data_IF_979230948133
#
_entry.id   IF_979230948133
#
_cell.length_a   1.000
_cell.length_b   1.000
_cell.length_c   1.000
_cell.angle_alpha   90.00
_cell.angle_beta   90.00
_cell.angle_gamma   90.00
#
_symmetry.space_group_name_H-M   'P 1'
#
loop_
_entity.id
_entity.type
_entity.pdbx_description
1 polymer ?
#
# COMPACT_ATOMS: atom_id res chain seq x y z
N UNK A 1 7.42 1.96 7.03
CA UNK A 1 7.10 2.44 5.46
C UNK A 1 8.57 3.08 5.08
N UNK A 2 9.07 2.54 4.07
CA UNK A 2 10.27 3.37 3.44
C UNK A 2 9.86 4.65 2.33
N UNK A 3 11.14 5.36 2.47
CA UNK A 3 11.39 6.49 1.98
C UNK A 3 11.21 6.55 0.52
N UNK A 4 11.51 5.28 -0.19
CA UNK A 4 11.24 5.16 -1.74
C UNK A 4 9.92 4.99 -1.61
N UNK A 5 9.06 4.51 -1.02
CA UNK A 5 8.01 4.84 -0.76
C UNK A 5 6.72 5.67 -0.69
N UNK A 6 7.66 6.11 0.14
CA UNK A 6 6.73 7.51 0.72
C UNK A 6 6.76 8.70 -0.40
N UNK A 7 8.23 8.86 -0.96
CA UNK A 7 7.90 9.42 -2.43
C UNK A 7 7.05 9.25 -3.25
N UNK A 8 6.98 8.14 -3.83
CA UNK A 8 6.14 7.40 -5.04
C UNK A 8 4.79 7.54 -4.23
N UNK A 9 3.81 7.32 -3.52
CA UNK A 9 2.88 8.00 -2.54
C UNK A 9 2.61 9.23 -2.50
N UNK A 10 3.25 10.34 -2.20
CA UNK A 10 3.09 11.35 -2.51
C UNK A 10 2.95 12.04 -3.93
N UNK A 11 4.06 11.29 -4.84
CA UNK A 11 4.21 11.72 -6.28
C UNK A 11 2.44 11.73 -7.26
N UNK A 12 2.36 10.00 -6.74
CA UNK A 12 1.21 9.63 -7.10
C UNK A 12 -0.30 9.72 -6.70
N UNK A 13 -0.62 9.20 -5.51
CA UNK A 13 -1.66 8.95 -5.04
C UNK A 13 -2.36 10.56 -4.61
N UNK A 14 -1.55 10.97 -4.99
CA UNK A 14 -2.15 12.67 -4.64
C UNK A 14 -2.92 13.35 -5.53
N UNK A 15 -2.80 12.42 -6.74
CA UNK A 15 -3.48 13.07 -7.73
C UNK A 15 -4.45 12.34 -7.95
N UNK A 16 -5.42 11.66 -7.37
CA UNK A 16 -6.50 10.86 -7.04
C UNK A 16 -6.43 9.78 -7.62
N UNK A 17 -5.01 8.99 -7.63
CA UNK A 17 -4.91 7.80 -7.38
C UNK A 17 -4.97 6.91 -6.66
N UNK A 18 -5.80 6.01 -6.61
CA UNK A 18 -6.31 4.87 -5.51
C UNK A 18 -5.12 3.66 -5.61
N UNK A 19 -3.94 3.71 -6.40
CA UNK A 19 -3.04 2.64 -6.70
C UNK A 19 -1.82 3.08 -7.38
N UNK A 20 -0.76 2.90 -7.02
CA UNK A 20 0.81 2.93 -7.18
C UNK A 20 1.69 2.26 -6.89
N UNK A 21 2.43 1.85 -7.81
CA UNK A 21 3.88 1.44 -7.18
C UNK A 21 5.28 2.34 -6.95
N UNK A 22 5.63 1.74 -5.94
CA UNK A 22 7.42 2.14 -5.35
C UNK A 22 8.19 1.10 -6.11
N UNK A 23 8.34 1.65 -7.85
CA UNK A 23 9.84 0.73 -8.20
C UNK A 23 10.77 0.25 -8.30
N UNK A 24 11.56 1.52 -7.23
CA UNK A 24 12.51 1.60 -6.14
C UNK A 24 12.89 0.14 -5.25
N UNK A 25 11.41 0.16 -4.75
CA UNK A 25 11.68 -1.09 -3.31
C UNK A 25 10.16 -2.03 -4.08
N UNK A 26 9.94 -2.37 -5.44
CA UNK A 26 9.02 -2.99 -5.75
C UNK A 26 7.46 -3.36 -5.06
N UNK A 27 7.20 -2.31 -4.05
CA UNK A 27 6.12 -2.54 -3.56
C UNK A 27 5.04 -1.79 -4.44
N UNK A 28 3.57 -2.45 -4.17
CA UNK A 28 2.24 -2.32 -4.46
C UNK A 28 1.69 -1.10 -3.47
N UNK A 29 1.37 0.06 -3.40
CA UNK A 29 0.84 0.68 -2.67
C UNK A 29 -0.69 1.46 -3.16
N UNK A 30 -1.36 1.32 -2.24
CA UNK A 30 -2.68 1.05 -2.21
C UNK A 30 -3.09 2.41 -1.37
N UNK A 31 -3.82 3.20 -1.67
CA UNK A 31 -4.49 4.64 -0.99
C UNK A 31 -6.12 4.38 -0.46
N UNK A 32 -6.59 4.40 0.91
CA UNK A 32 -7.97 4.42 0.87
C UNK A 32 -8.36 5.35 1.23
N UNK A 33 -9.58 6.26 0.88
CA UNK A 33 -10.12 7.24 1.71
C UNK A 33 -11.10 6.72 2.42
N UNK A 34 -11.99 6.06 2.76
CA UNK A 34 -13.13 4.96 3.18
C UNK A 34 -12.50 4.14 4.23
N UNK A 35 -13.10 4.29 5.48
CA UNK A 35 -12.40 3.27 6.68
C UNK A 35 -13.04 1.99 5.98
N UNK A 36 -14.21 1.91 5.42
CA UNK A 36 -14.38 0.38 5.78
C UNK A 36 -13.96 -0.23 4.43
N UNK A 37 -13.21 0.15 3.29
CA UNK A 37 -12.48 -0.32 2.45
C UNK A 37 -10.98 -0.80 2.96
N UNK A 38 -10.72 0.45 3.49
CA UNK A 38 -9.22 -0.05 4.21
C UNK A 38 -9.13 -1.13 5.02
N UNK A 39 -10.18 -1.10 6.24
CA UNK A 39 -10.54 -2.38 6.89
C UNK A 39 -10.74 -3.79 6.50
N UNK A 40 -11.26 -3.60 5.34
CA UNK A 40 -11.34 -4.87 4.24
C UNK A 40 -10.35 -5.42 4.11
N UNK A 41 -9.52 -4.05 3.08
CA UNK A 41 -7.91 -4.77 2.93
C UNK A 41 -7.02 -5.22 3.78
N UNK A 42 -6.92 -4.34 5.23
CA UNK A 42 -6.42 -5.09 6.13
C UNK A 42 -7.11 -6.61 6.27
N UNK A 43 -7.87 -6.78 6.74
CA UNK A 43 -8.65 -8.23 6.78
C UNK A 43 -7.90 -9.41 5.55
N UNK A 44 -8.20 -8.68 4.56
CA UNK A 44 -7.45 -9.72 3.50
C UNK A 44 -6.39 -10.03 3.13
N UNK A 45 -5.05 -9.02 3.93
CA UNK A 45 -3.64 -8.54 4.00
C UNK A 45 -3.69 -9.67 5.21
N UNK A 46 -4.24 -9.64 6.26
CA UNK A 46 -3.97 -10.34 7.86
C UNK A 46 -4.16 -11.89 6.95
N UNK A 47 -5.05 -12.06 6.59
CA UNK A 47 -6.05 -13.39 5.98
C UNK A 47 -4.55 -14.17 4.92
N UNK A 48 -3.89 -13.23 4.35
CA UNK A 48 -2.91 -13.80 3.64
C UNK A 48 -1.21 -14.30 4.13
N UNK A 49 -1.26 -13.35 5.01
CA UNK A 49 0.02 -14.00 5.69
C UNK A 49 0.86 -13.13 5.34
N UNK A 50 1.07 -12.25 4.23
CA UNK A 50 2.29 -11.36 3.93
C UNK A 50 2.69 -10.29 4.41
N UNK A 51 4.00 -9.76 4.46
CA UNK A 51 4.49 -8.13 4.80
C UNK A 51 3.76 -7.44 4.12
N UNK A 52 3.02 -6.42 5.06
CA UNK A 52 2.65 -5.10 4.71
C UNK A 52 2.82 -3.83 5.62
N UNK A 53 3.20 -2.76 4.86
CA UNK A 53 3.55 -1.58 6.01
C UNK A 53 2.13 -0.80 5.41
N UNK A 54 1.58 -0.07 6.46
CA UNK A 54 0.74 0.71 6.76
C UNK A 54 1.51 2.17 6.91
N UNK A 55 0.85 3.38 6.57
CA UNK A 55 1.23 5.02 6.83
C UNK A 55 -0.34 5.87 6.59
N UNK A 56 -0.19 6.47 6.98
CA UNK A 56 -1.10 7.85 6.75
C UNK A 56 -0.53 8.82 6.21
N UNK A 57 -1.62 9.30 5.25
CA UNK A 57 -0.80 10.90 4.10
C UNK A 57 -1.69 10.98 3.77
N UNK A 58 -1.91 12.34 4.37
CA UNK A 58 -3.17 13.31 4.99
C UNK A 58 -4.46 12.54 4.82
N UNK A 59 -5.32 12.57 4.51
CA UNK A 59 -6.82 12.24 4.39
C UNK A 59 -6.58 10.73 3.94
N UNK A 60 -5.43 9.92 2.81
CA UNK A 60 -5.70 9.10 2.81
C UNK A 60 -5.02 7.73 3.73
N UNK A 61 -5.73 6.73 3.84
CA UNK A 61 -4.62 5.57 4.41
C UNK A 61 -3.67 4.23 3.41
N UNK A 62 -2.37 4.38 3.37
CA UNK A 62 -1.90 4.01 2.51
C UNK A 62 -1.68 2.33 3.12
N UNK A 63 -1.88 1.46 2.20
CA UNK A 63 -1.04 0.82 2.37
C UNK A 63 -0.14 0.32 1.62
N UNK A 64 1.13 -0.87 2.27
CA UNK A 64 2.22 -0.56 0.98
C UNK A 64 2.51 -2.27 1.31
N UNK A 65 2.12 -3.16 0.26
CA UNK A 65 2.54 -4.31 0.51
C UNK A 65 4.11 -4.94 -0.62
N UNK A 66 4.77 -5.87 -0.20
CA UNK A 66 5.47 -6.01 -1.31
C UNK A 66 4.57 -6.56 -2.58
N UNK A 67 5.28 -6.36 -4.27
CA UNK A 67 4.41 -6.91 -5.01
C UNK A 67 4.57 -8.61 -5.69
N UNK A 68 5.89 -8.81 -4.17
CA UNK A 68 5.95 -10.79 -4.67
C UNK A 68 6.35 -10.88 -3.16
N UNK A 69 5.19 -11.85 -2.68
CA UNK A 69 5.50 -13.20 -2.08
C UNK A 69 4.56 -14.26 -3.08
N UNK A 70 5.10 -14.17 -4.18
CA UNK A 70 4.42 -15.58 -5.05
C UNK A 70 5.70 -16.16 -5.41
N UNK A 71 6.44 -16.88 -4.23
CA UNK A 71 7.19 -17.96 -4.27
C UNK A 71 7.47 -18.66 -3.28
N UNK A 72 6.39 -19.79 -2.58
CA UNK A 72 7.44 -21.23 -1.99
C UNK A 72 6.21 -22.02 -2.52
N UNK A 73 6.48 -22.29 -3.52
CA UNK A 73 6.76 -24.14 -3.93
C UNK A 73 5.12 -25.15 -3.52
#
# INVERSE_FOLDING_TARGET
>A
MKPCCLKSAKRYLNKNRAVAICDRCDFLLMAYTQQQDYEEALKSLEAWGGEFSITKLGRFQIVAKARSSARQV
#
